data_IF_233007535040
#
_entry.id   IF_233007535040
#
_cell.length_a   1.000
_cell.length_b   1.000
_cell.length_c   1.000
_cell.angle_alpha   90.00
_cell.angle_beta   90.00
_cell.angle_gamma   90.00
#
_symmetry.space_group_name_H-M   'P 1'
#
loop_
_entity.id
_entity.type
_entity.pdbx_description
1 polymer ?
#
# COMPACT_ATOMS: atom_id res chain seq x y z
N UNK A 1 -12.97 1.77 54.50
CA UNK A 1 -12.63 -0.12 53.79
C UNK A 1 -13.71 -0.24 52.41
N UNK A 2 -12.46 -0.30 51.78
CA UNK A 2 -12.80 -1.07 50.15
C UNK A 2 -14.28 -0.42 49.40
N UNK A 3 -13.84 -0.55 47.89
CA UNK A 3 -13.12 -1.05 47.36
C UNK A 3 -13.12 0.20 45.55
N UNK A 4 -11.86 0.63 45.69
CA UNK A 4 -11.43 1.02 44.28
C UNK A 4 -11.35 0.06 43.75
N UNK A 5 -13.02 -0.40 42.68
CA UNK A 5 -12.65 -1.37 41.45
C UNK A 5 -12.34 -1.14 40.49
N UNK A 6 -10.64 -1.48 40.60
CA UNK A 6 -9.99 -0.97 38.94
C UNK A 6 -10.85 -2.08 37.95
N UNK A 7 -11.46 -1.35 37.03
CA UNK A 7 -11.97 -2.16 35.98
C UNK A 7 -10.72 -3.11 35.34
N UNK A 8 -10.13 -3.91 35.15
CA UNK A 8 -9.35 -4.72 34.26
C UNK A 8 -10.02 -5.20 33.03
N UNK A 9 -11.14 -4.71 32.43
CA UNK A 9 -11.51 -4.78 30.85
C UNK A 9 -11.64 -3.50 30.32
N UNK A 10 -10.64 -2.30 30.76
CA UNK A 10 -10.17 -1.34 29.87
C UNK A 10 -8.86 -1.66 28.74
N UNK A 11 -9.00 -2.49 28.54
CA UNK A 11 -8.07 -3.06 27.07
C UNK A 11 -9.01 -3.55 26.23
N UNK A 12 -9.98 -3.28 25.66
CA UNK A 12 -10.32 -3.34 24.07
C UNK A 12 -9.06 -3.28 23.41
N UNK A 13 -8.29 -4.41 23.53
CA UNK A 13 -7.29 -4.12 21.97
C UNK A 13 -8.19 -4.80 21.01
N UNK A 14 -8.29 -3.19 20.31
CA UNK A 14 -8.84 -3.18 19.30
C UNK A 14 -7.92 -4.45 17.94
N UNK A 15 -8.38 -5.52 18.07
CA UNK A 15 -7.97 -6.79 17.31
C UNK A 15 -8.38 -5.99 15.83
N UNK A 16 -7.08 -5.51 14.76
CA UNK A 16 -7.80 -5.46 13.84
C UNK A 16 -8.24 -6.77 13.11
N UNK A 17 -9.90 -7.05 13.04
CA UNK A 17 -9.70 -7.61 11.65
C UNK A 17 -8.61 -7.81 10.92
N UNK A 18 -8.43 -9.26 10.65
CA UNK A 18 -6.82 -9.81 10.42
C UNK A 18 -7.45 -9.03 8.06
N UNK A 19 -8.95 -9.26 8.17
CA UNK A 19 -9.13 -8.91 6.76
C UNK A 19 -9.06 -7.42 6.40
N UNK A 20 -9.25 -7.17 7.45
CA UNK A 20 -9.44 -5.10 7.60
C UNK A 20 -7.26 -4.77 7.40
N UNK A 21 -6.77 -5.47 7.72
CA UNK A 21 -5.23 -5.51 7.90
C UNK A 21 -4.81 -6.01 6.91
N UNK A 22 -5.66 -7.67 5.61
CA UNK A 22 -5.23 -7.22 4.57
C UNK A 22 -5.27 -6.45 3.46
N UNK A 23 -6.53 -6.01 3.49
CA UNK A 23 -6.60 -4.08 2.85
C UNK A 23 -5.90 -3.20 3.03
N UNK A 24 -5.94 -2.88 4.12
CA UNK A 24 -4.70 -1.79 4.41
C UNK A 24 -3.30 -2.05 3.57
N UNK A 25 -2.53 -3.28 4.00
CA UNK A 25 -1.42 -4.00 3.51
C UNK A 25 -1.76 -3.65 1.78
N UNK A 26 -2.56 -4.64 1.16
CA UNK A 26 -2.72 -4.38 -0.53
C UNK A 26 -2.41 -2.93 -1.18
N UNK A 27 -3.25 -2.35 -0.15
CA UNK A 27 -3.75 -0.61 -0.51
C UNK A 27 -2.05 -0.26 -0.52
N UNK A 28 -0.98 0.06 0.54
CA UNK A 28 0.30 -0.03 0.49
C UNK A 28 1.40 -0.20 -0.44
N UNK A 29 0.87 -1.47 -0.63
CA UNK A 29 1.42 -2.20 -1.55
C UNK A 29 1.49 -1.72 -3.45
N UNK A 30 -0.25 -1.11 -3.29
CA UNK A 30 -0.37 -0.36 -5.06
C UNK A 30 0.15 0.85 -4.69
N UNK A 31 0.46 1.23 -3.79
CA UNK A 31 0.95 2.69 -4.06
C UNK A 31 2.71 2.71 -3.95
N UNK A 32 3.01 1.49 -3.19
CA UNK A 32 4.81 1.68 -3.17
C UNK A 32 4.74 1.12 -4.85
N UNK A 33 3.77 0.18 -5.50
CA UNK A 33 4.13 0.11 -6.81
C UNK A 33 3.60 0.73 -7.68
N UNK A 34 2.82 1.94 -7.33
CA UNK A 34 2.96 2.90 -8.42
C UNK A 34 3.85 4.33 -8.44
N UNK A 35 4.52 4.00 -7.40
CA UNK A 35 5.53 5.20 -7.01
C UNK A 35 7.16 4.25 -7.68
N UNK A 36 6.90 3.16 -7.83
CA UNK A 36 8.48 2.42 -8.25
C UNK A 36 8.41 2.51 -9.93
N UNK A 37 6.68 2.60 -10.37
CA UNK A 37 6.31 2.29 -12.02
C UNK A 37 7.12 4.50 -11.78
N UNK A 38 6.37 4.93 -11.62
CA UNK A 38 6.95 6.53 -11.92
C UNK A 38 8.48 6.78 -11.59
N UNK A 39 8.98 6.22 -11.15
CA UNK A 39 10.63 6.36 -10.47
C UNK A 39 11.09 5.72 -11.77
N UNK A 40 10.44 4.32 -12.31
CA UNK A 40 11.45 3.95 -13.21
C UNK A 40 11.11 4.47 -14.88
N UNK A 41 9.65 5.26 -14.62
CA UNK A 41 9.64 6.32 -15.94
C UNK A 41 10.71 7.75 -15.88
N UNK A 42 10.73 8.01 -14.55
CA UNK A 42 11.89 9.13 -14.35
C UNK A 42 13.20 8.32 -14.72
N UNK A 43 13.86 7.24 -14.18
CA UNK A 43 14.80 6.74 -14.41
C UNK A 43 15.35 6.36 -16.40
N UNK A 44 14.28 6.32 -17.63
CA UNK A 44 14.45 6.17 -18.79
C UNK A 44 14.68 7.71 -19.16
N UNK A 45 13.75 9.04 -18.66
CA UNK A 45 14.46 10.19 -19.19
C UNK A 45 15.91 10.36 -18.83
N UNK A 46 16.47 10.24 -17.67
CA UNK A 46 17.96 10.24 -17.27
C UNK A 46 19.00 8.96 -17.90
N UNK A 47 18.37 8.26 -18.42
CA UNK A 47 19.57 7.17 -18.81
C UNK A 47 20.08 7.49 -20.25
N UNK A 48 21.75 7.45 -20.07
CA UNK A 48 22.44 7.90 -20.95
C UNK A 48 23.51 6.93 -21.69
N UNK A 49 23.78 5.58 -20.91
CA UNK A 49 23.88 4.34 -21.97
C UNK A 49 22.92 3.54 -22.11
N UNK A 50 23.48 2.27 -23.03
CA UNK A 50 22.12 1.17 -23.26
C UNK A 50 22.04 0.52 -22.27
N UNK A 51 22.60 0.11 -21.63
CA UNK A 51 22.59 -0.65 -20.17
C UNK A 51 21.36 -0.21 -19.17
N UNK A 52 21.81 1.04 -19.06
CA UNK A 52 20.96 1.91 -18.55
C UNK A 52 19.51 1.85 -18.86
N UNK A 53 19.32 2.13 -20.31
CA UNK A 53 17.67 2.26 -21.25
C UNK A 53 17.51 1.13 -20.67
N UNK A 54 18.16 0.11 -21.11
CA UNK A 54 17.72 -1.48 -21.05
C UNK A 54 17.31 -1.96 -19.28
N UNK A 55 18.02 -1.43 -18.21
CA UNK A 55 17.91 -1.58 -16.65
C UNK A 55 16.21 -0.87 -16.76
N UNK A 56 15.92 0.17 -17.28
CA UNK A 56 15.06 1.24 -17.14
C UNK A 56 13.90 1.04 -17.24
N UNK A 57 14.05 0.30 -19.04
CA UNK A 57 12.99 -0.29 -19.48
C UNK A 57 12.13 -1.86 -18.34
N UNK A 58 13.59 -2.63 -18.25
CA UNK A 58 13.18 -3.56 -17.83
C UNK A 58 12.43 -3.53 -15.84
N UNK A 59 12.41 -2.93 -15.32
CA UNK A 59 12.27 -2.22 -14.28
C UNK A 59 11.03 -1.58 -14.81
N UNK A 60 10.91 -0.65 -15.67
CA UNK A 60 9.40 -0.14 -15.75
C UNK A 60 8.43 -0.88 -16.38
N UNK A 61 8.67 -2.15 -17.19
CA UNK A 61 7.68 -3.49 -17.35
C UNK A 61 7.65 -4.22 -16.33
N UNK A 62 8.38 -4.28 -15.41
CA UNK A 62 7.88 -5.46 -14.22
C UNK A 62 7.06 -4.58 -13.02
N UNK A 63 7.61 -3.29 -12.56
CA UNK A 63 6.69 -2.38 -11.91
C UNK A 63 4.80 -2.08 -12.16
N UNK A 64 4.84 -1.91 -13.71
CA UNK A 64 3.72 -2.03 -14.11
C UNK A 64 2.85 -3.10 -14.60
N UNK A 65 3.34 -4.50 -14.64
CA UNK A 65 3.08 -5.81 -14.06
C UNK A 65 2.37 -5.97 -12.91
N UNK A 66 3.28 -5.78 -11.94
CA UNK A 66 3.25 -5.76 -10.53
C UNK A 66 1.43 -4.94 -10.36
N UNK A 67 1.53 -3.48 -10.43
CA UNK A 67 1.15 -2.87 -9.80
C UNK A 67 -0.41 -3.52 -10.82
N UNK A 68 -0.51 -3.64 -11.81
CA UNK A 68 -1.55 -4.12 -12.86
C UNK A 68 -1.82 -5.56 -12.08
N UNK A 69 -1.73 -6.14 -11.76
CA UNK A 69 -1.54 -7.32 -10.91
C UNK A 69 -2.58 -6.67 -9.40
N UNK A 70 -1.67 -6.37 -8.29
CA UNK A 70 -2.30 -5.79 -7.14
C UNK A 70 -3.68 -4.73 -7.47
N UNK A 71 -3.41 -4.25 -8.46
CA UNK A 71 -5.11 -3.69 -8.53
C UNK A 71 -5.86 -4.83 -8.86
N UNK A 72 -5.67 -5.64 -9.84
CA UNK A 72 -7.07 -6.84 -10.07
C UNK A 72 -6.94 -7.31 -8.54
N UNK A 73 -6.20 -7.56 -7.75
CA UNK A 73 -6.39 -8.02 -6.35
C UNK A 73 -6.93 -6.95 -5.66
N UNK A 74 -6.93 -6.12 -5.48
CA UNK A 74 -8.00 -5.20 -4.73
C UNK A 74 -9.64 -5.37 -5.17
N UNK A 75 -9.66 -5.16 -6.76
CA UNK A 75 -10.70 -5.23 -7.70
C UNK A 75 -11.88 -6.61 -7.07
N UNK A 76 -10.79 -7.55 -6.83
CA UNK A 76 -11.49 -8.93 -6.09
C UNK A 76 -11.71 -8.83 -4.79
N UNK A 77 -11.28 -7.84 -3.66
CA UNK A 77 -11.20 -7.83 -2.40
C UNK A 77 -12.38 -6.64 -2.36
N UNK A 78 -12.64 -6.16 -3.18
CA UNK A 78 -13.87 -5.01 -3.31
C UNK A 78 -13.45 -3.58 -2.15
N UNK A 79 -12.40 -3.55 -2.65
CA UNK A 79 -10.90 -2.30 -1.85
C UNK A 79 -11.25 -1.14 -3.60
N UNK A 80 -11.81 -0.03 -3.25
CA UNK A 80 -11.28 1.03 -3.46
C UNK A 80 -10.14 1.90 -3.17
N UNK A 81 -9.57 1.85 -4.09
CA UNK A 81 -7.97 2.56 -3.29
C UNK A 81 -7.98 4.38 -3.64
N UNK A 82 -9.46 4.71 -3.81
CA UNK A 82 -9.56 6.14 -3.51
C UNK A 82 -10.26 6.87 -2.40
N UNK A 83 -10.58 5.30 -1.51
CA UNK A 83 -10.88 5.35 -0.37
C UNK A 83 -9.74 5.37 0.57
N UNK A 84 -8.22 4.98 0.31
CA UNK A 84 -7.61 5.02 1.81
C UNK A 84 -6.70 5.87 1.56
N UNK A 85 -6.64 6.97 0.86
CA UNK A 85 -6.03 8.50 0.98
C UNK A 85 -6.98 9.33 2.18
N UNK A 86 -8.33 9.09 1.51
CA UNK A 86 -9.38 9.88 2.62
C UNK A 86 -9.04 9.59 3.91
N UNK A 87 -9.31 7.74 4.06
CA UNK A 87 -8.89 7.26 5.66
C UNK A 87 -7.54 8.03 6.73
N UNK A 88 -6.36 8.24 5.88
CA UNK A 88 -5.26 8.72 6.53
C UNK A 88 -5.52 10.63 6.70
N UNK A 89 -6.40 11.10 6.09
CA UNK A 89 -6.68 12.71 5.99
C UNK A 89 -7.07 13.01 7.28
N UNK A 90 -8.39 12.30 7.72
CA UNK A 90 -9.89 12.40 8.89
C UNK A 90 -8.87 11.47 10.00
N UNK A 91 -7.92 11.03 10.46
CA UNK A 91 -7.53 10.95 11.51
C UNK A 91 -6.20 11.88 12.13
N UNK A 92 -5.91 13.05 11.32
CA UNK A 92 -4.73 13.83 12.40
C UNK A 92 -5.11 14.76 13.64
#
# INVERSE_FOLDING_TARGET
MDMQWRIPWLQQRKEEDPLMRDKQILLEEIRVAQIEWQHAVQRLDYALDPDQIDYAIYALEAAEKRYGMLLKNAKRMNVSVLYHDLGKAAGG
#
